data_IF_203443881349
#
_entry.id   IF_203443881349
#
_cell.length_a   1.000
_cell.length_b   1.000
_cell.length_c   1.000
_cell.angle_alpha   90.00
_cell.angle_beta   90.00
_cell.angle_gamma   90.00
#
_symmetry.space_group_name_H-M   'P 1'
#
loop_
_entity.id
_entity.type
_entity.pdbx_description
1 polymer ?
#
# COMPACT_ATOMS: atom_id res chain seq x y z
N UNK A 1 3.29 9.55 -75.30
CA UNK A 1 5.06 8.61 -74.77
C UNK A 1 5.67 8.31 -74.98
N UNK A 2 6.42 8.12 -75.65
CA UNK A 2 7.33 6.75 -75.72
C UNK A 2 7.88 6.58 -74.31
N UNK A 3 7.73 4.58 -73.66
CA UNK A 3 8.90 4.21 -73.80
C UNK A 3 8.86 2.86 -73.92
N UNK A 4 9.70 2.12 -74.69
CA UNK A 4 9.58 0.74 -74.81
C UNK A 4 10.88 -0.16 -74.36
N UNK A 5 10.92 -1.24 -73.99
CA UNK A 5 12.21 -2.14 -74.22
C UNK A 5 13.11 -2.01 -72.44
N UNK A 6 13.58 -3.66 -71.84
CA UNK A 6 13.74 -5.11 -72.30
C UNK A 6 13.39 -5.91 -71.19
N UNK A 7 13.83 -6.84 -72.13
CA UNK A 7 14.08 -7.76 -70.86
C UNK A 7 15.02 -8.53 -70.49
N UNK A 8 15.69 -9.21 -69.56
CA UNK A 8 16.28 -10.60 -68.94
C UNK A 8 17.53 -10.69 -69.98
N UNK A 9 18.83 -10.98 -69.47
CA UNK A 9 18.96 -12.42 -68.83
C UNK A 9 19.80 -13.06 -67.66
N UNK A 10 19.23 -14.53 -66.63
CA UNK A 10 20.44 -14.67 -66.07
C UNK A 10 21.59 -15.20 -65.74
N UNK A 11 21.82 -15.65 -65.08
CA UNK A 11 23.16 -15.67 -64.98
C UNK A 11 23.98 -16.48 -63.93
N UNK A 12 23.81 -18.33 -64.35
CA UNK A 12 24.42 -18.94 -63.06
C UNK A 12 25.64 -19.95 -63.14
N UNK A 13 26.88 -19.84 -62.19
CA UNK A 13 27.73 -20.44 -61.82
C UNK A 13 28.09 -20.36 -60.41
N UNK A 14 28.54 -21.58 -59.66
CA UNK A 14 29.03 -22.43 -59.63
C UNK A 14 30.10 -22.84 -59.19
N UNK A 15 30.14 -23.24 -57.80
CA UNK A 15 31.24 -23.75 -57.14
C UNK A 15 32.87 -23.16 -57.18
N UNK A 16 33.24 -22.94 -55.67
CA UNK A 16 34.43 -23.24 -54.89
C UNK A 16 34.65 -24.25 -54.02
N UNK A 17 34.92 -25.54 -53.82
CA UNK A 17 35.08 -25.91 -53.01
C UNK A 17 36.52 -25.80 -52.02
N UNK A 18 36.47 -25.21 -51.12
CA UNK A 18 37.75 -24.89 -50.20
C UNK A 18 37.67 -25.35 -48.44
N UNK A 19 37.71 -26.86 -48.51
CA UNK A 19 37.96 -27.75 -46.94
C UNK A 19 39.10 -26.94 -46.65
N UNK A 20 38.76 -26.60 -45.36
CA UNK A 20 39.45 -25.38 -44.71
C UNK A 20 39.80 -26.53 -43.05
N UNK A 21 39.79 -27.34 -42.60
CA UNK A 21 40.41 -27.91 -41.61
C UNK A 21 40.78 -27.65 -40.58
N UNK A 22 40.55 -27.73 -38.92
CA UNK A 22 41.86 -27.32 -38.42
C UNK A 22 41.35 -26.41 -37.61
N UNK A 23 41.35 -26.32 -36.37
CA UNK A 23 41.49 -27.44 -35.18
C UNK A 23 40.19 -26.73 -33.85
N UNK A 24 39.29 -28.10 -33.14
CA UNK A 24 38.50 -27.25 -32.10
C UNK A 24 39.66 -27.26 -31.04
N UNK A 25 39.58 -25.38 -30.82
CA UNK A 25 40.54 -25.65 -29.01
C UNK A 25 39.52 -25.54 -28.21
N UNK A 26 39.78 -26.78 -27.63
CA UNK A 26 38.47 -26.84 -26.19
C UNK A 26 38.56 -25.71 -24.91
N UNK A 27 37.39 -25.06 -25.27
CA UNK A 27 37.03 -24.22 -24.45
C UNK A 27 36.51 -25.33 -23.34
N UNK A 28 37.21 -25.63 -21.97
CA UNK A 28 36.96 -25.83 -20.97
C UNK A 28 36.28 -24.67 -20.22
N UNK A 29 34.88 -25.22 -20.47
CA UNK A 29 34.41 -24.64 -18.85
C UNK A 29 34.65 -25.50 -17.81
N UNK A 30 35.02 -25.10 -16.64
CA UNK A 30 35.29 -25.05 -15.66
C UNK A 30 34.14 -25.08 -14.51
N UNK A 31 33.23 -26.04 -14.98
CA UNK A 31 32.27 -26.60 -13.88
C UNK A 31 32.95 -27.16 -12.50
N UNK A 32 33.17 -25.64 -11.87
CA UNK A 32 33.13 -25.88 -10.41
C UNK A 32 32.46 -26.54 -9.61
N UNK A 33 31.89 -27.91 -9.88
CA UNK A 33 31.03 -28.28 -8.72
C UNK A 33 31.72 -27.97 -7.54
N UNK A 34 31.35 -26.94 -7.19
CA UNK A 34 31.38 -26.67 -5.27
C UNK A 34 30.15 -27.58 -5.19
N UNK A 35 30.80 -28.55 -4.15
CA UNK A 35 30.26 -29.46 -3.08
C UNK A 35 29.94 -28.14 -2.06
N UNK A 36 28.49 -28.51 -2.18
CA UNK A 36 26.84 -28.12 -1.39
C UNK A 36 27.40 -28.40 -0.13
N UNK A 37 28.59 -28.33 0.65
CA UNK A 37 28.53 -28.30 1.95
C UNK A 37 27.95 -27.81 2.73
N UNK A 38 26.76 -28.99 3.45
CA UNK A 38 25.58 -28.17 3.99
C UNK A 38 26.31 -27.85 5.67
N UNK A 39 26.77 -26.56 5.51
CA UNK A 39 26.81 -25.95 6.88
C UNK A 39 25.63 -25.64 7.37
N UNK A 40 25.30 -25.95 8.40
CA UNK A 40 24.47 -25.39 9.69
C UNK A 40 24.53 -24.22 9.92
N UNK A 41 24.70 -23.24 9.02
CA UNK A 41 24.44 -21.72 9.41
C UNK A 41 23.21 -21.24 9.76
N UNK A 42 23.08 -21.42 11.22
CA UNK A 42 22.35 -20.51 11.64
C UNK A 42 21.70 -19.49 11.34
N UNK A 43 20.46 -19.05 11.21
CA UNK A 43 19.70 -17.98 10.44
C UNK A 43 20.09 -16.64 11.66
N UNK A 44 21.16 -16.30 11.83
CA UNK A 44 21.60 -15.20 12.30
C UNK A 44 21.50 -14.04 11.70
N UNK A 45 20.04 -13.82 11.38
CA UNK A 45 19.98 -11.94 10.84
C UNK A 45 18.03 -12.11 10.71
N UNK A 46 17.73 -11.95 12.10
CA UNK A 46 16.43 -11.47 12.44
C UNK A 46 16.78 -10.02 11.60
N UNK A 47 15.94 -9.74 10.75
CA UNK A 47 15.93 -7.96 10.36
C UNK A 47 14.78 -7.77 11.66
N UNK A 48 15.37 -6.72 12.64
CA UNK A 48 14.78 -6.21 13.86
C UNK A 48 13.74 -5.03 12.77
N UNK A 49 12.90 -5.67 12.40
CA UNK A 49 11.95 -4.52 11.72
C UNK A 49 11.18 -3.65 12.94
N UNK A 50 12.06 -2.67 12.80
CA UNK A 50 11.38 -1.40 14.31
C UNK A 50 10.00 -1.14 13.38
N UNK A 51 9.09 -1.49 14.43
CA UNK A 51 7.67 -1.12 13.91
C UNK A 51 7.51 0.66 14.31
N UNK A 52 6.81 1.41 13.61
CA UNK A 52 6.93 2.46 13.48
C UNK A 52 5.40 3.12 13.31
N UNK A 53 4.53 3.09 13.35
CA UNK A 53 2.48 3.90 13.32
C UNK A 53 2.72 5.45 13.78
N UNK A 54 4.29 6.29 13.32
CA UNK A 54 3.99 7.71 13.70
C UNK A 54 3.66 8.32 11.78
N UNK A 55 2.56 9.18 11.94
CA UNK A 55 1.95 9.93 11.17
C UNK A 55 2.95 10.39 10.15
N UNK A 56 3.91 11.22 10.72
CA UNK A 56 5.16 11.45 9.74
C UNK A 56 5.39 10.84 8.69
N UNK A 57 6.25 10.17 9.54
CA UNK A 57 6.55 8.59 9.45
C UNK A 57 5.84 8.20 7.80
N UNK A 58 4.53 7.71 8.34
CA UNK A 58 3.92 7.30 7.77
C UNK A 58 3.39 8.26 6.35
N UNK A 59 3.08 9.54 6.47
CA UNK A 59 2.97 10.06 5.49
C UNK A 59 4.41 9.91 4.70
N UNK A 60 5.71 10.24 4.87
CA UNK A 60 6.98 10.45 4.43
C UNK A 60 7.13 9.17 3.77
N UNK A 61 6.72 8.13 4.12
CA UNK A 61 7.29 6.75 3.52
C UNK A 61 5.87 5.91 2.91
N UNK A 62 5.37 6.53 2.89
CA UNK A 62 4.07 5.84 2.30
C UNK A 62 3.49 4.35 3.20
N UNK A 63 4.41 4.13 4.29
CA UNK A 63 4.52 2.73 4.66
C UNK A 63 4.32 2.75 6.50
N UNK A 64 3.18 1.76 6.96
CA UNK A 64 3.01 1.87 8.21
C UNK A 64 3.54 0.50 8.52
N UNK A 65 4.19 0.11 9.78
CA UNK A 65 5.24 -0.92 10.05
C UNK A 65 5.04 -0.92 11.29
N UNK A 66 4.21 -2.19 11.64
CA UNK A 66 3.18 -2.49 12.98
C UNK A 66 4.00 -3.46 13.87
N UNK A 67 3.34 -3.55 15.32
CA UNK A 67 3.73 -4.35 16.02
C UNK A 67 3.43 -5.47 16.02
N UNK A 68 3.81 -6.47 16.77
CA UNK A 68 3.71 -7.75 16.80
C UNK A 68 2.16 -7.80 18.14
N UNK A 69 1.77 -6.13 18.36
CA UNK A 69 0.85 -6.29 19.78
C UNK A 69 -0.61 -5.79 18.95
N UNK A 70 -0.39 -5.90 17.73
CA UNK A 70 -1.54 -5.13 16.71
C UNK A 70 -2.56 -6.05 15.79
N UNK A 71 -3.78 -6.41 16.17
CA UNK A 71 -4.37 -7.46 15.70
C UNK A 71 -5.19 -6.86 14.62
N UNK A 72 -6.20 -5.54 14.33
CA UNK A 72 -6.61 -4.90 13.09
C UNK A 72 -5.77 -3.44 12.57
N UNK A 73 -5.65 -3.79 11.47
CA UNK A 73 -5.02 -2.23 11.01
C UNK A 73 -6.38 -1.85 9.75
N UNK A 74 -6.79 -0.50 9.98
CA UNK A 74 -7.87 -0.04 9.26
C UNK A 74 -6.85 1.04 7.76
N UNK A 75 -7.00 0.63 6.70
CA UNK A 75 -6.46 1.41 5.49
C UNK A 75 -7.44 2.30 5.22
N UNK A 76 -7.08 3.68 5.02
CA UNK A 76 -7.58 4.78 4.68
C UNK A 76 -7.83 5.06 3.59
N UNK A 77 -8.99 4.74 2.52
CA UNK A 77 -8.89 5.81 1.26
C UNK A 77 -9.08 7.01 1.68
N UNK A 78 -8.26 7.71 1.23
CA UNK A 78 -8.60 9.57 1.84
C UNK A 78 -9.79 9.95 0.41
N UNK A 79 -10.34 11.37 0.58
CA UNK A 79 -10.83 11.37 -0.57
C UNK A 79 -10.24 12.62 -1.51
N UNK A 80 -10.83 12.46 -2.38
CA UNK A 80 -10.24 12.20 -4.04
C UNK A 80 -9.17 11.05 -4.11
N UNK A 81 -9.40 10.21 -3.46
CA UNK A 81 -8.23 9.32 -3.65
C UNK A 81 -7.47 8.22 -4.65
N UNK A 82 -9.08 8.44 -5.39
CA UNK A 82 -9.03 8.00 -6.89
C UNK A 82 -8.63 8.77 -7.88
N UNK A 83 -8.46 10.13 -8.02
CA UNK A 83 -7.83 10.82 -8.94
C UNK A 83 -6.04 10.45 -8.99
N UNK A 84 -6.05 10.87 -10.21
CA UNK A 84 -4.21 10.97 -11.02
C UNK A 84 -3.59 12.55 -9.83
N UNK A 85 -2.41 12.61 -10.23
CA UNK A 85 -1.78 13.44 -10.10
C UNK A 85 -2.17 14.88 -10.89
N UNK A 86 -2.23 15.94 -10.52
CA UNK A 86 -2.42 17.74 -11.28
C UNK A 86 -3.63 17.90 -11.71
N UNK A 87 -4.85 16.97 -11.53
CA UNK A 87 -6.19 17.74 -11.41
C UNK A 87 -6.68 18.76 -10.75
N UNK A 88 -6.37 19.83 -10.93
CA UNK A 88 -6.34 21.04 -10.00
C UNK A 88 -7.77 21.09 -9.12
N UNK A 89 -8.98 20.67 -9.63
CA UNK A 89 -10.03 20.96 -8.20
C UNK A 89 -10.53 19.61 -8.46
N UNK A 90 -10.16 18.76 -8.56
CA UNK A 90 -9.97 16.92 -8.50
C UNK A 90 -8.99 15.89 -7.90
N UNK A 91 -7.88 16.87 -7.39
CA UNK A 91 -6.53 16.27 -7.28
C UNK A 91 -6.58 15.70 -6.04
N UNK A 92 -6.01 14.50 -5.91
CA UNK A 92 -5.86 14.08 -4.63
C UNK A 92 -5.53 15.49 -3.40
N UNK A 93 -5.81 14.63 -1.93
CA UNK A 93 -5.12 15.77 -0.90
C UNK A 93 -3.65 15.74 -1.18
N UNK A 94 -2.91 14.36 -0.79
CA UNK A 94 -1.99 14.24 -1.08
C UNK A 94 -1.56 12.94 -1.78
N UNK A 95 -0.44 13.08 -1.98
CA UNK A 95 0.35 11.54 -2.87
C UNK A 95 0.06 10.52 -2.72
N UNK A 96 -0.99 9.78 -2.53
CA UNK A 96 -1.25 8.44 -1.94
C UNK A 96 -2.93 8.37 -2.59
N UNK A 97 -2.89 6.82 -2.78
CA UNK A 97 -4.10 6.52 -3.05
C UNK A 97 -4.95 5.64 -1.65
N UNK A 98 -4.16 5.31 -0.75
CA UNK A 98 -4.73 4.60 0.19
C UNK A 98 -3.42 5.27 1.21
N UNK A 99 -3.99 5.49 2.86
CA UNK A 99 -3.20 5.72 3.71
C UNK A 99 -3.30 4.66 4.95
N UNK A 100 -2.52 3.85 5.03
CA UNK A 100 -1.24 3.96 4.63
C UNK A 100 -1.09 3.45 2.88
N UNK A 101 -0.18 3.46 2.36
CA UNK A 101 -0.23 2.49 1.08
C UNK A 101 0.50 1.36 0.74
N UNK A 102 1.44 1.21 2.09
CA UNK A 102 2.14 -0.05 2.36
C UNK A 102 2.00 -0.15 3.64
N UNK A 103 1.78 -1.13 4.39
CA UNK A 103 1.68 -2.32 5.66
C UNK A 103 2.90 -3.17 5.47
N UNK A 104 3.72 -2.90 6.85
CA UNK A 104 4.53 -4.10 7.18
C UNK A 104 3.45 -4.97 8.35
N UNK A 105 3.00 -5.98 8.50
CA UNK A 105 2.21 -6.67 9.81
C UNK A 105 2.61 -7.88 9.89
N UNK A 106 2.38 -7.99 11.20
CA UNK A 106 2.86 -9.68 11.98
C UNK A 106 1.70 -10.37 11.47
N UNK A 107 1.96 -11.82 11.11
CA UNK A 107 1.18 -13.17 10.51
C UNK A 107 0.18 -12.66 11.67
N UNK A 108 -1.49 -13.05 11.13
CA UNK A 108 -2.23 -12.99 11.87
C UNK A 108 -2.96 -11.96 12.20
N UNK A 109 -2.61 -10.84 11.77
CA UNK A 109 -2.83 -9.13 11.56
C UNK A 109 -4.16 -9.50 10.80
N UNK A 110 -5.24 -8.37 10.84
CA UNK A 110 -6.75 -8.35 9.90
C UNK A 110 -6.60 -7.33 9.50
N UNK A 111 -6.33 -7.12 8.04
CA UNK A 111 -6.85 -6.07 7.57
C UNK A 111 -8.26 -5.12 6.61
N UNK A 112 -8.62 -4.22 7.30
CA UNK A 112 -9.26 -3.75 6.31
C UNK A 112 -9.33 -2.37 5.92
N UNK A 113 -10.08 -2.19 4.58
CA UNK A 113 -10.28 -0.94 3.90
C UNK A 113 -11.38 0.05 4.24
N UNK A 114 -11.24 1.14 4.82
CA UNK A 114 -12.09 2.47 5.01
C UNK A 114 -12.49 3.31 3.94
N UNK A 115 -13.70 3.42 3.77
CA UNK A 115 -13.63 4.44 2.45
C UNK A 115 -14.02 5.61 2.63
N UNK A 116 -12.93 6.42 3.06
CA UNK A 116 -13.23 8.14 2.98
C UNK A 116 -13.44 8.78 1.55
N UNK A 117 -13.69 8.23 0.61
CA UNK A 117 -13.89 8.76 -0.55
C UNK A 117 -15.33 9.20 -0.96
N UNK A 118 -15.52 10.35 -0.69
CA UNK A 118 -17.17 10.32 -0.45
C UNK A 118 -17.60 10.93 -1.55
N UNK A 119 -18.65 10.29 -2.00
CA UNK A 119 -19.86 10.04 -2.95
C UNK A 119 -19.34 9.07 -3.95
N UNK A 120 -18.19 8.47 -4.04
CA UNK A 120 -17.65 7.01 -4.41
C UNK A 120 -17.82 5.89 -3.97
N UNK A 121 -17.93 4.58 -4.75
CA UNK A 121 -17.68 3.22 -4.25
C UNK A 121 -16.56 2.82 -4.39
N UNK A 122 -15.77 1.58 -3.90
CA UNK A 122 -14.43 1.13 -4.04
C UNK A 122 -14.50 -0.31 -3.85
N UNK A 123 -13.83 -1.01 -4.88
CA UNK A 123 -13.65 -2.58 -4.56
C UNK A 123 -12.12 -3.17 -4.23
N UNK A 124 -11.77 -3.20 -3.58
CA UNK A 124 -10.40 -3.78 -3.77
C UNK A 124 -10.32 -5.03 -3.78
N UNK A 125 -9.11 -5.42 -4.81
CA UNK A 125 -9.00 -7.06 -5.20
C UNK A 125 -7.57 -6.80 -4.63
N UNK A 126 -7.27 -7.91 -3.57
CA UNK A 126 -5.71 -8.42 -2.91
C UNK A 126 -5.36 -9.46 -3.41
N UNK A 127 -4.46 -9.67 -4.42
CA UNK A 127 -3.57 -10.52 -4.64
C UNK A 127 -2.09 -11.41 -4.16
N UNK A 128 -2.22 -12.45 -4.32
CA UNK A 128 -0.63 -12.81 -3.55
C UNK A 128 0.55 -12.78 -4.77
N UNK A 129 1.88 -12.99 -4.07
CA UNK A 129 2.85 -12.98 -4.70
C UNK A 129 2.84 -13.67 -6.25
N UNK A 130 1.97 -14.50 -6.67
CA UNK A 130 1.32 -15.16 -7.82
C UNK A 130 0.78 -14.70 -8.63
N UNK A 131 0.02 -13.36 -8.21
CA UNK A 131 -0.65 -12.74 -8.93
C UNK A 131 -2.69 -13.26 -9.04
N UNK A 132 -2.43 -14.36 -8.16
CA UNK A 132 -3.99 -15.03 -7.80
C UNK A 132 -4.43 -14.00 -6.34
N UNK A 133 -6.13 -13.48 -7.05
CA UNK A 133 -6.82 -13.06 -6.06
C UNK A 133 -7.00 -13.95 -4.77
N UNK A 134 -6.84 -13.33 -4.05
CA UNK A 134 -6.96 -14.10 -2.12
C UNK A 134 -7.86 -13.28 -1.33
N UNK A 135 -8.23 -12.51 -1.73
CA UNK A 135 -9.58 -11.44 -1.28
C UNK A 135 -9.91 -10.52 -2.09
N UNK A 136 -11.26 -10.56 -1.60
CA UNK A 136 -12.14 -9.03 -2.92
C UNK A 136 -12.92 -8.50 -1.33
N UNK A 137 -12.79 -7.54 -1.27
CA UNK A 137 -13.81 -6.42 -0.50
C UNK A 137 -15.16 -6.87 -1.14
N UNK A 138 -15.14 -6.92 -1.78
CA UNK A 138 -16.72 -6.33 -2.67
C UNK A 138 -16.78 -4.91 -3.22
N UNK A 139 -17.53 -4.14 -3.17
CA UNK A 139 -18.60 -2.66 -3.21
C UNK A 139 -18.17 -2.32 -1.65
N UNK A 140 -17.27 -1.23 -1.23
CA UNK A 140 -17.08 -0.34 0.14
C UNK A 140 -17.92 1.04 -0.70
N UNK A 141 -18.88 1.41 0.49
CA UNK A 141 -19.57 2.19 -0.13
C UNK A 141 -18.91 3.64 1.02
N UNK A 142 -19.18 5.00 0.49
CA UNK A 142 -18.33 6.02 1.36
C UNK A 142 -18.94 6.04 2.75
N UNK A 143 -17.42 5.94 3.31
CA UNK A 143 -18.00 6.41 4.89
C UNK A 143 -18.17 5.15 5.53
N UNK A 144 -18.26 3.62 5.05
CA UNK A 144 -17.92 2.64 5.53
C UNK A 144 -16.95 1.94 5.23
N UNK A 145 -16.78 1.14 5.84
CA UNK A 145 -15.35 -0.27 5.97
C UNK A 145 -15.59 -1.68 5.02
N UNK A 146 -14.47 -2.09 4.49
CA UNK A 146 -15.11 -3.66 4.26
C UNK A 146 -14.63 -4.46 5.07
N UNK A 147 -15.09 -5.62 4.62
CA UNK A 147 -15.37 -6.75 5.69
C UNK A 147 -13.64 -6.90 6.33
N UNK A 148 -13.04 -7.25 7.47
CA UNK A 148 -11.61 -7.60 7.45
C UNK A 148 -11.16 -8.97 6.70
N UNK A 149 -10.07 -8.56 6.50
CA UNK A 149 -9.15 -10.16 5.66
C UNK A 149 -8.35 -10.01 6.98
N UNK A 150 -8.04 -11.52 7.34
CA UNK A 150 -6.65 -11.83 8.34
C UNK A 150 -5.95 -12.63 7.31
N UNK A 151 -4.20 -12.31 7.40
CA UNK A 151 -3.62 -13.04 6.66
C UNK A 151 -2.96 -13.50 7.37
N UNK A 152 -3.09 -14.99 7.44
CA UNK A 152 -2.42 -16.36 7.49
C UNK A 152 -1.22 -16.83 6.91
N UNK A 153 -1.00 -16.14 6.42
CA UNK A 153 0.52 -16.71 5.52
C UNK A 153 1.68 -15.76 5.41
N UNK A 154 2.55 -15.67 5.74
CA UNK A 154 4.01 -14.77 5.27
C UNK A 154 3.64 -14.67 3.93
N UNK A 155 4.42 -13.42 3.36
CA UNK A 155 4.95 -12.94 1.73
C UNK A 155 4.18 -11.59 1.66
N UNK A 156 4.07 -11.23 0.69
CA UNK A 156 3.54 -10.37 -0.16
C UNK A 156 2.58 -10.50 -1.11
N UNK A 157 1.50 -9.03 -0.77
CA UNK A 157 -0.02 -9.15 -1.28
C UNK A 157 0.29 -7.81 -1.55
N UNK A 158 -0.53 -7.56 -2.85
CA UNK A 158 -0.67 -6.46 -3.73
C UNK A 158 -1.72 -6.83 -3.84
N UNK A 159 -2.61 -5.00 -3.78
CA UNK A 159 -4.01 -5.19 -3.48
C UNK A 159 -3.99 -3.80 -4.34
N UNK A 160 -5.21 -3.60 -5.11
CA UNK A 160 -5.73 -2.60 -6.35
C UNK A 160 -6.83 -1.94 -6.19
N UNK A 161 -7.62 -1.18 -6.59
CA UNK A 161 -8.61 -0.73 -7.18
C UNK A 161 -8.23 -0.05 -8.04
N UNK A 162 -9.72 0.44 -8.70
CA UNK A 162 -10.06 0.94 -9.89
C UNK A 162 -9.99 2.62 -9.32
N UNK A 163 -9.44 3.51 -9.82
CA UNK A 163 -9.77 4.91 -9.78
C UNK A 163 -10.43 5.50 -10.31
N UNK A 164 -9.94 6.95 -11.25
CA UNK A 164 -10.79 7.44 -12.84
C UNK A 164 -10.44 6.60 -13.56
N UNK A 165 -10.85 7.04 -15.08
CA UNK A 165 -10.71 6.28 -16.31
C UNK A 165 -8.76 6.55 -16.28
N UNK A 166 -8.59 5.31 -16.16
CA UNK A 166 -6.91 5.55 -16.63
C UNK A 166 -6.09 5.34 -15.05
N UNK A 167 -6.65 5.76 -14.21
CA UNK A 167 -5.80 5.66 -12.70
C UNK A 167 -6.22 4.21 -12.02
N UNK A 168 -5.09 3.03 -11.87
CA UNK A 168 -4.98 2.53 -10.78
C UNK A 168 -4.27 2.95 -9.72
N UNK A 169 -5.61 2.48 -8.63
CA UNK A 169 -5.08 2.57 -7.15
C UNK A 169 -4.15 1.78 -6.64
N UNK A 170 -3.10 1.65 -6.02
CA UNK A 170 -2.45 0.26 -5.68
C UNK A 170 -1.84 0.71 -4.55
N UNK A 171 -1.18 -0.49 -3.69
CA UNK A 171 -0.59 -1.00 -2.39
C UNK A 171 -0.53 -2.07 -1.97
N UNK A 172 0.82 -2.38 -1.29
CA UNK A 172 0.94 -3.57 -0.40
C UNK A 172 0.97 -3.97 1.06
N UNK A 173 0.72 -5.30 1.40
CA UNK A 173 1.04 -5.72 2.55
C UNK A 173 2.06 -6.48 2.26
N UNK A 174 3.34 -6.81 3.51
CA UNK A 174 3.87 -7.43 4.07
C UNK A 174 4.01 -8.05 4.97
N UNK A 175 3.39 -9.40 5.00
CA UNK A 175 3.40 -10.51 6.33
C UNK A 175 4.62 -10.67 6.50
N UNK A 176 5.46 -10.53 7.41
CA UNK A 176 6.59 -10.74 8.50
C UNK A 176 6.42 -11.83 9.60
N UNK A 177 7.16 -11.84 9.89
CA UNK A 177 7.78 -12.56 11.53
C UNK A 177 7.88 -11.21 12.63
N UNK A 178 7.28 -10.11 12.80
CA UNK A 178 7.68 -9.28 13.52
C UNK A 178 7.48 -9.47 14.98
N UNK A 179 8.60 -9.26 15.68
CA UNK A 179 8.69 -9.66 17.29
C UNK A 179 8.56 -8.79 18.17
N UNK A 180 8.73 -7.73 17.54
CA UNK A 180 8.70 -6.56 18.93
C UNK A 180 7.60 -5.70 18.36
N UNK A 181 6.80 -5.33 19.71
CA UNK A 181 5.69 -4.62 19.87
C UNK A 181 6.06 -3.30 19.02
N UNK A 182 4.87 -2.78 18.85
CA UNK A 182 4.76 -1.05 18.38
C UNK A 182 4.22 -0.38 20.27
N UNK A 183 4.60 0.53 20.80
CA UNK A 183 4.89 1.80 21.68
C UNK A 183 3.95 2.58 21.03
N UNK A 184 2.42 2.85 21.03
CA UNK A 184 2.01 3.99 21.15
C UNK A 184 2.47 5.56 21.44
N UNK A 185 3.12 6.23 21.12
CA UNK A 185 3.31 7.61 21.29
C UNK A 185 2.26 8.19 22.26
N UNK A 186 1.64 8.28 22.52
CA UNK A 186 0.41 8.76 23.59
C UNK A 186 0.15 7.71 24.47
N UNK A 187 0.80 6.76 24.98
CA UNK A 187 0.98 5.87 25.64
C UNK A 187 1.98 5.77 26.54
N UNK A 188 1.85 6.19 28.22
CA UNK A 188 2.94 6.11 28.74
C UNK A 188 3.11 4.39 29.54
N UNK A 189 2.51 3.71 29.25
CA UNK A 189 2.38 2.21 29.40
C UNK A 189 3.18 1.95 28.52
N UNK A 190 4.52 0.71 28.80
CA UNK A 190 4.73 -0.21 28.08
C UNK A 190 3.60 -1.23 26.95
N UNK A 191 3.74 -0.98 26.19
CA UNK A 191 3.53 -2.21 24.93
C UNK A 191 2.12 -3.21 25.39
N UNK A 192 1.28 -2.28 25.29
CA UNK A 192 -0.37 -2.48 25.47
C UNK A 192 -0.55 -3.37 24.03
N UNK A 193 -1.59 -4.24 24.26
CA UNK A 193 -2.13 -4.65 23.09
C UNK A 193 -2.83 -3.65 22.33
N UNK A 194 -3.27 -3.48 21.08
CA UNK A 194 -3.91 -2.55 20.25
C UNK A 194 -4.43 -3.14 19.39
N UNK A 195 -6.18 -3.23 19.97
CA UNK A 195 -7.25 -4.27 19.34
C UNK A 195 -7.25 -3.50 17.73
N UNK A 196 -7.52 -2.24 17.30
CA UNK A 196 -7.41 -1.55 15.94
C UNK A 196 -6.45 -0.29 15.88
N UNK A 197 -5.68 0.10 15.30
CA UNK A 197 -5.19 0.86 14.57
C UNK A 197 -5.45 1.47 13.39
N UNK A 198 -5.62 3.02 12.94
CA UNK A 198 -6.04 2.75 11.76
C UNK A 198 -5.07 4.51 11.35
N UNK A 199 -5.73 5.53 10.34
CA UNK A 199 -5.39 6.65 10.14
C UNK A 199 -6.76 7.01 9.66
N UNK A 200 -7.50 8.72 10.04
CA UNK A 200 -7.99 9.31 9.58
C UNK A 200 -6.89 10.86 8.63
N UNK A 201 -7.90 11.84 8.17
CA UNK A 201 -7.55 12.55 7.19
C UNK A 201 -8.79 13.81 7.52
N UNK A 202 -8.26 14.68 8.09
CA UNK A 202 -8.77 15.80 8.89
C UNK A 202 -8.52 17.37 7.95
N UNK A 203 -9.37 18.13 7.56
CA UNK A 203 -8.95 19.47 7.80
C UNK A 203 -8.01 19.88 9.35
N UNK A 204 -7.21 20.53 8.73
CA UNK A 204 -6.20 21.06 10.00
C UNK A 204 -6.72 22.36 11.03
N UNK A 205 -7.68 22.81 10.19
CA UNK A 205 -8.87 23.95 10.91
C UNK A 205 -9.57 23.62 11.52
N UNK A 206 -9.84 22.55 11.39
CA UNK A 206 -10.92 21.82 12.69
C UNK A 206 -10.68 20.30 13.43
N UNK A 207 -9.48 20.51 13.38
CA UNK A 207 -8.71 19.23 14.02
C UNK A 207 -8.88 19.41 15.67
N UNK A 208 -9.42 20.33 16.11
CA UNK A 208 -9.55 20.35 17.98
C UNK A 208 -11.24 19.48 18.34
N UNK A 209 -11.97 19.74 17.07
CA UNK A 209 -13.10 19.48 17.04
C UNK A 209 -13.46 17.75 16.94
N UNK A 210 -12.49 17.20 15.30
CA UNK A 210 -12.48 15.69 15.35
C UNK A 210 -11.73 15.35 16.85
N UNK A 211 -10.85 15.86 17.02
CA UNK A 211 -9.54 15.00 18.30
C UNK A 211 -10.93 15.07 19.49
N UNK A 212 -11.55 15.94 19.08
CA UNK A 212 -12.98 15.69 20.48
C UNK A 212 -13.74 14.61 20.62
N UNK A 213 -14.12 14.77 19.44
CA UNK A 213 -15.27 13.44 19.02
C UNK A 213 -14.59 12.03 18.88
N UNK A 214 -13.33 12.15 18.70
CA UNK A 214 -12.64 10.81 18.19
C UNK A 214 -12.20 10.16 19.61
N UNK A 215 -11.86 10.90 20.68
CA UNK A 215 -11.50 10.87 22.03
C UNK A 215 -13.73 10.47 22.78
N UNK A 216 -14.60 10.80 22.51
CA UNK A 216 -15.49 11.06 23.31
C UNK A 216 -16.39 9.40 22.83
N UNK A 217 -16.15 8.69 21.98
CA UNK A 217 -15.96 8.05 21.16
C UNK A 217 -15.12 6.69 21.77
N UNK A 218 -14.21 7.08 22.75
CA UNK A 218 -13.76 5.95 23.51
C UNK A 218 -12.41 5.39 22.19
N UNK A 219 -11.97 6.43 21.16
CA UNK A 219 -10.76 6.11 20.52
C UNK A 219 -9.58 7.33 21.02
N UNK A 220 -8.42 6.85 21.04
CA UNK A 220 -7.72 7.12 21.75
C UNK A 220 -6.66 7.91 20.45
N UNK A 221 -5.97 9.19 19.94
CA UNK A 221 -5.44 10.28 19.45
C UNK A 221 -3.48 9.41 19.57
N UNK A 222 -3.04 8.64 18.77
CA UNK A 222 -1.64 8.79 19.21
C UNK A 222 -0.57 9.57 19.12
N UNK A 223 -0.69 10.26 17.64
CA UNK A 223 -0.21 10.73 17.02
C UNK A 223 -0.80 11.48 15.96
N UNK A 224 -0.23 12.60 15.56
CA UNK A 224 -0.96 13.54 14.29
C UNK A 224 0.21 14.40 13.53
N UNK A 225 -0.04 14.58 11.92
CA UNK A 225 1.05 15.30 11.24
C UNK A 225 0.02 16.14 10.32
N UNK A 226 0.66 17.49 10.24
CA UNK A 226 0.08 18.22 9.11
C UNK A 226 1.05 18.39 8.26
N UNK A 227 -0.08 17.98 7.05
CA UNK A 227 0.63 18.30 5.65
C UNK A 227 0.03 19.59 4.84
N UNK A 228 0.63 19.89 3.54
CA UNK A 228 -0.01 20.95 2.83
C UNK A 228 -0.91 20.18 1.82
N UNK A 229 -1.98 20.41 1.43
CA UNK A 229 -2.76 20.44 0.31
C UNK A 229 -2.01 20.47 -0.60
N UNK A 230 -2.30 19.42 -1.83
CA UNK A 230 -2.31 19.45 -3.04
C UNK A 230 -2.31 20.37 -3.90
N UNK A 231 -3.93 20.44 -3.71
CA UNK A 231 -4.61 21.48 -4.28
C UNK A 231 -3.98 23.21 -3.77
N UNK A 232 -3.79 23.05 -2.89
CA UNK A 232 -3.30 24.69 -1.85
C UNK A 232 -4.47 25.06 -1.22
N UNK A 233 -5.58 24.08 -0.95
CA UNK A 233 -6.84 23.90 -0.20
C UNK A 233 -8.53 24.35 -0.82
N UNK A 234 -8.70 24.00 -0.35
CA UNK A 234 -10.76 24.27 -0.29
C UNK A 234 -11.42 24.82 0.17
N UNK A 235 -12.50 25.49 -0.31
CA UNK A 235 -13.29 26.20 0.52
C UNK A 235 -13.40 25.20 1.90
N UNK A 236 -13.45 26.04 3.12
CA UNK A 236 -14.03 25.01 3.89
C UNK A 236 -13.38 23.90 4.90
N UNK A 237 -12.08 23.77 3.87
CA UNK A 237 -10.90 22.51 4.06
C UNK A 237 -9.82 23.12 4.94
N UNK A 238 -9.54 24.39 4.36
CA UNK A 238 -7.49 25.09 4.26
C UNK A 238 -6.88 24.98 3.52
N UNK A 239 -5.92 25.12 3.52
CA UNK A 239 -4.60 24.57 2.31
C UNK A 239 -4.51 23.21 3.00
N UNK A 240 -4.37 22.96 4.52
CA UNK A 240 -3.71 22.27 5.08
C UNK A 240 -4.79 21.22 5.85
N UNK A 241 -4.36 20.14 5.87
CA UNK A 241 -4.52 18.70 6.15
C UNK A 241 -3.70 18.22 7.25
N UNK A 242 -4.27 17.21 8.16
CA UNK A 242 -4.19 16.31 9.35
C UNK A 242 -3.94 14.95 8.98
N UNK A 243 -3.19 14.44 9.51
CA UNK A 243 -3.36 12.81 9.37
C UNK A 243 -3.15 12.86 11.07
N UNK A 244 -4.10 11.73 11.30
CA UNK A 244 -4.18 11.32 12.65
C UNK A 244 -4.44 9.65 12.71
N UNK A 245 -3.14 9.28 13.56
CA UNK A 245 -3.10 8.37 13.93
C UNK A 245 -3.69 7.63 15.10
N UNK A 246 -4.83 6.98 14.95
CA UNK A 246 -5.74 6.48 16.22
C UNK A 246 -5.67 5.15 16.60
N UNK A 247 -5.97 4.65 17.86
CA UNK A 247 -5.63 3.33 18.01
C UNK A 247 -6.96 3.07 19.11
N UNK A 248 -7.23 1.59 19.20
CA UNK A 248 -8.23 1.27 20.74
C UNK A 248 -7.80 -0.14 21.07
N UNK A 249 -7.93 0.21 22.80
CA UNK A 249 -7.47 -1.08 23.40
C UNK A 249 -9.14 -1.48 24.22
N UNK A 250 -9.38 -2.40 24.39
CA UNK A 250 -10.77 -3.05 25.20
C UNK A 250 -11.85 -2.59 24.42
N UNK A 251 -11.91 -2.09 22.96
CA UNK A 251 -13.25 -1.54 22.18
C UNK A 251 -13.38 -2.82 21.33
N UNK A 252 -14.42 -3.04 21.00
CA UNK A 252 -15.08 -3.93 19.72
C UNK A 252 -14.69 -2.92 18.50
N UNK A 253 -14.53 -3.88 17.37
CA UNK A 253 -14.35 -3.48 16.09
C UNK A 253 -15.14 -2.71 15.22
N UNK A 254 -16.76 -3.50 15.47
CA UNK A 254 -17.82 -3.02 14.69
C UNK A 254 -18.63 -1.65 15.48
N UNK A 255 -18.27 -1.42 17.11
CA UNK A 255 -18.53 -0.14 17.99
C UNK A 255 -17.12 1.29 17.11
N UNK A 256 -15.98 0.63 17.01
CA UNK A 256 -15.10 1.89 16.57
C UNK A 256 -14.69 1.46 14.83
N UNK A 257 -15.56 1.24 13.87
CA UNK A 257 -16.19 1.19 12.98
C UNK A 257 -17.47 2.02 12.27
N UNK A 258 -18.27 1.93 13.40
CA UNK A 258 -19.49 2.64 13.44
C UNK A 258 -19.39 4.14 14.31
N UNK A 259 -18.41 4.05 15.52
CA UNK A 259 -18.09 5.54 15.48
C UNK A 259 -17.34 6.42 14.12
N UNK A 260 -16.20 5.61 13.47
CA UNK A 260 -15.43 6.40 12.88
C UNK A 260 -16.39 6.39 10.96
N UNK A 261 -17.28 6.16 11.15
CA UNK A 261 -18.86 5.66 9.84
C UNK A 261 -19.45 7.41 10.15
N UNK A 262 -19.74 7.79 11.83
CA UNK A 262 -20.55 9.09 11.88
C UNK A 262 -19.30 10.30 11.70
N UNK A 263 -18.18 9.59 12.17
CA UNK A 263 -16.91 10.69 12.15
C UNK A 263 -16.76 11.33 10.48
N UNK A 264 -16.79 9.97 9.78
CA UNK A 264 -16.55 10.65 8.02
C UNK A 264 -17.44 11.53 7.60
N UNK A 265 -19.06 11.23 8.18
CA UNK A 265 -19.83 11.91 6.99
C UNK A 265 -20.23 13.09 7.87
N UNK A 266 -19.45 13.98 9.09
CA UNK A 266 -19.17 15.10 9.15
C UNK A 266 -18.03 15.62 8.74
N UNK A 267 -17.37 15.23 7.76
CA UNK A 267 -15.97 15.77 7.06
C UNK A 267 -16.72 16.77 5.97
N UNK A 268 -16.25 18.20 5.56
CA UNK A 268 -16.37 18.96 4.74
C UNK A 268 -16.17 18.70 3.12
N UNK A 269 -15.73 17.73 3.16
CA UNK A 269 -15.72 16.82 2.03
C UNK A 269 -16.48 16.36 1.59
N UNK A 270 -17.92 16.09 2.05
CA UNK A 270 -19.53 16.04 1.35
C UNK A 270 -20.03 17.40 0.85
#
# INVERSE_FOLDING_TARGET
MHFQHRYSPFTISLFAIGILVIFPTSFSFIIDAALAQQNSTSPSNENNLQPNIDAESVFNTKTMTLGNNVQTLVILIPNEGHHSEGEEDEARFLDQHFVPENAIISLGTSVLWFNGDVGHERTIDVKNASGNSVFNTGEIIDSQASKPYTFSNLGVYNYAAEGDPGVTMTGTITVDNIQSPVTPTSSNSSASNIDTVGILMVPTQDIDDYISQIASEGITIDNTYDFKDLRGGQKGTGDTQTLIVWTTSGKDLNETLSSLSELSADLPYS
#
